data_IF_952035993676
#
_entry.id   IF_952035993676
#
_cell.length_a   1.000
_cell.length_b   1.000
_cell.length_c   1.000
_cell.angle_alpha   90.00
_cell.angle_beta   90.00
_cell.angle_gamma   90.00
#
_symmetry.space_group_name_H-M   'P 1'
#
loop_
_entity.id
_entity.type
_entity.pdbx_description
1 polymer ?
#
# COMPACT_ATOMS: atom_id res chain seq x y z
N UNK A 1 -13.15 30.46 26.86
CA UNK A 1 -12.43 28.97 26.55
C UNK A 1 -11.90 29.18 25.34
N UNK A 2 -10.46 29.33 25.31
CA UNK A 2 -9.38 29.32 24.40
C UNK A 2 -8.80 27.94 23.54
N UNK A 3 -9.88 28.04 22.34
CA UNK A 3 -8.94 27.21 21.63
C UNK A 3 -7.30 26.68 20.92
N UNK A 4 -6.62 25.65 22.11
CA UNK A 4 -5.39 26.00 21.45
C UNK A 4 -5.43 25.22 20.33
N UNK A 5 -5.54 25.69 19.13
CA UNK A 5 -4.84 25.27 17.76
C UNK A 5 -3.39 24.85 17.76
N UNK A 6 -3.19 23.62 17.88
CA UNK A 6 -2.24 22.75 17.61
C UNK A 6 -1.21 23.17 15.97
N UNK A 7 -0.63 24.14 15.74
CA UNK A 7 -0.32 24.10 14.69
C UNK A 7 0.65 23.34 14.21
N UNK A 8 0.56 21.84 13.48
CA UNK A 8 1.46 20.76 13.05
C UNK A 8 2.35 21.20 12.29
N UNK A 9 3.52 20.79 12.37
CA UNK A 9 4.79 21.67 11.61
C UNK A 9 5.03 20.07 10.74
N UNK A 10 5.39 20.37 9.49
CA UNK A 10 5.56 19.24 8.37
C UNK A 10 6.50 18.93 8.53
N UNK A 11 7.75 19.11 9.43
CA UNK A 11 8.75 18.27 10.08
C UNK A 11 8.26 16.87 10.79
N UNK A 12 7.25 17.52 12.04
CA UNK A 12 6.67 16.74 12.80
C UNK A 12 5.99 15.74 12.06
N UNK A 13 5.21 15.81 10.64
CA UNK A 13 4.08 14.61 10.29
C UNK A 13 5.24 13.57 9.41
N UNK A 14 6.41 14.32 8.93
CA UNK A 14 7.64 13.46 7.95
C UNK A 14 8.41 12.72 9.22
N UNK A 15 8.57 13.36 10.13
CA UNK A 15 8.97 12.52 11.37
C UNK A 15 8.43 11.48 11.94
N UNK A 16 7.19 11.92 12.24
CA UNK A 16 6.03 10.71 12.63
C UNK A 16 5.90 9.61 11.81
N UNK A 17 5.93 9.64 10.59
CA UNK A 17 6.19 8.36 10.01
C UNK A 17 7.74 8.21 9.72
N UNK A 18 8.71 9.07 10.61
CA UNK A 18 10.20 8.51 10.38
C UNK A 18 10.39 8.23 12.22
N UNK A 19 9.54 8.14 12.86
CA UNK A 19 9.67 7.96 14.63
C UNK A 19 9.24 6.81 14.72
N UNK A 20 8.84 5.94 13.96
CA UNK A 20 7.61 4.57 14.47
C UNK A 20 8.39 3.47 15.03
N UNK A 21 9.80 3.85 15.42
CA UNK A 21 10.56 2.72 16.00
C UNK A 21 11.11 3.15 17.56
N UNK A 22 10.51 4.22 17.84
CA UNK A 22 11.15 4.39 19.05
C UNK A 22 9.86 4.01 20.54
N UNK A 23 9.28 2.78 20.39
CA UNK A 23 8.34 2.60 21.57
C UNK A 23 7.54 1.54 20.84
N UNK A 24 7.37 0.44 21.08
CA UNK A 24 6.12 -1.08 20.75
C UNK A 24 5.06 -0.26 20.54
N UNK A 25 4.47 0.10 19.79
CA UNK A 25 2.95 0.02 19.51
C UNK A 25 2.20 -0.92 20.00
N UNK A 26 0.98 -0.34 20.78
CA UNK A 26 0.06 -1.37 21.33
C UNK A 26 -0.37 -2.82 20.34
N UNK A 27 -0.31 -2.16 18.67
CA UNK A 27 -0.80 -3.13 17.89
C UNK A 27 -0.01 -3.53 17.40
N UNK A 28 0.26 -4.62 17.16
CA UNK A 28 0.85 -5.01 15.37
C UNK A 28 -0.04 -5.56 14.59
N UNK A 29 -0.11 -5.20 12.93
CA UNK A 29 -1.12 -5.49 11.84
C UNK A 29 -0.21 -6.17 11.30
N UNK A 30 -0.37 -7.75 10.94
CA UNK A 30 0.26 -8.33 9.65
C UNK A 30 -0.71 -8.18 8.21
N UNK A 31 -0.18 -7.87 7.41
CA UNK A 31 -1.26 -7.77 6.12
C UNK A 31 -0.32 -8.61 4.94
N UNK A 32 -1.14 -9.51 4.65
CA UNK A 32 -1.07 -10.58 3.76
C UNK A 32 -1.45 -10.17 2.48
N UNK A 33 -0.87 -9.88 1.73
CA UNK A 33 -0.82 -9.31 0.41
C UNK A 33 -0.18 -10.09 -0.77
N UNK A 34 -0.54 -10.06 -1.88
CA UNK A 34 0.17 -10.30 -2.98
C UNK A 34 0.34 -8.90 -3.84
N UNK A 35 1.43 -8.64 -4.52
CA UNK A 35 2.01 -7.64 -6.09
C UNK A 35 0.42 -7.22 -6.66
N UNK A 36 0.18 -8.73 -7.03
CA UNK A 36 -0.43 -8.81 -8.03
C UNK A 36 -1.99 -8.70 -8.28
N UNK A 37 -2.40 -8.47 -6.99
CA UNK A 37 -3.90 -8.84 -5.99
C UNK A 37 -4.21 -7.26 -6.23
N UNK A 38 -5.35 -7.31 -7.40
CA UNK A 38 -6.70 -5.81 -7.45
C UNK A 38 -7.07 -5.59 -6.29
N UNK A 39 -7.37 -6.58 -5.11
CA UNK A 39 -7.90 -6.41 -4.38
C UNK A 39 -7.15 -5.75 -2.66
N UNK A 40 -6.46 -6.03 -3.10
CA UNK A 40 -4.88 -5.78 -2.10
C UNK A 40 -4.65 -3.96 -2.49
N UNK A 41 -4.57 -4.49 -3.41
CA UNK A 41 -4.53 -2.57 -4.56
C UNK A 41 -5.70 -1.63 -4.13
N UNK A 42 -6.97 -2.12 -4.36
CA UNK A 42 -8.23 -1.63 -3.71
C UNK A 42 -8.32 -1.54 -1.77
N UNK A 43 -7.62 -1.89 -1.34
CA UNK A 43 -7.71 -1.97 0.56
C UNK A 43 -6.66 -0.46 0.45
N UNK A 44 -5.95 -0.22 -0.18
CA UNK A 44 -4.93 0.99 0.14
C UNK A 44 -5.60 2.22 0.69
N UNK A 45 -6.94 2.95 0.10
CA UNK A 45 -7.20 4.05 0.80
C UNK A 45 -7.92 3.84 2.14
N UNK A 46 -8.21 2.60 2.65
CA UNK A 46 -8.57 2.40 3.59
C UNK A 46 -7.13 2.25 4.88
N UNK A 47 -6.24 1.32 4.21
CA UNK A 47 -5.46 1.27 5.09
C UNK A 47 -4.93 2.87 5.02
N UNK A 48 -4.61 3.45 4.08
CA UNK A 48 -4.00 4.87 4.30
C UNK A 48 -4.77 5.92 5.51
N UNK A 49 -5.91 6.14 5.22
CA UNK A 49 -7.10 6.71 6.27
C UNK A 49 -6.88 6.22 7.68
N UNK A 50 -6.49 4.73 7.57
CA UNK A 50 -6.62 4.13 9.52
C UNK A 50 -5.26 4.60 9.57
N UNK A 51 -3.87 4.37 8.81
CA UNK A 51 -2.26 4.99 9.46
C UNK A 51 -2.59 6.61 9.82
N UNK A 52 -3.11 7.30 8.67
CA UNK A 52 -3.19 8.70 9.32
C UNK A 52 -4.27 8.95 10.59
N UNK A 53 -5.17 8.60 11.34
CA UNK A 53 -6.09 8.61 11.59
C UNK A 53 -5.79 7.58 13.32
N UNK A 54 -5.31 6.90 13.14
CA UNK A 54 -4.56 6.14 14.36
C UNK A 54 -2.96 5.49 14.10
N UNK A 55 -2.33 5.77 13.35
CA UNK A 55 -1.10 5.04 13.13
C UNK A 55 -0.02 4.81 14.14
N UNK A 56 0.20 6.02 15.36
CA UNK A 56 0.30 6.19 16.72
C UNK A 56 -0.05 4.37 17.07
N UNK A 57 -0.94 3.92 17.14
CA UNK A 57 -1.75 3.15 17.79
C UNK A 57 -0.80 1.47 17.34
N UNK A 58 -0.62 1.15 15.85
CA UNK A 58 -0.15 0.18 15.14
C UNK A 58 1.04 0.09 14.79
N UNK A 59 1.83 -0.47 14.35
CA UNK A 59 2.52 -0.88 13.15
C UNK A 59 1.85 -1.94 12.27
N UNK A 60 2.37 -1.31 11.10
CA UNK A 60 1.74 -2.66 10.09
C UNK A 60 3.35 -3.48 9.29
N UNK A 61 2.76 -4.76 9.04
CA UNK A 61 3.97 -5.81 8.62
C UNK A 61 3.56 -6.52 7.52
N UNK A 62 3.72 -6.23 5.89
CA UNK A 62 3.27 -6.56 5.05
C UNK A 62 4.08 -7.85 4.94
N UNK A 63 3.42 -8.88 4.75
CA UNK A 63 3.80 -10.80 4.42
C UNK A 63 3.13 -11.16 3.10
N UNK A 64 4.31 -11.36 2.47
CA UNK A 64 3.81 -11.28 0.99
C UNK A 64 3.10 -13.11 0.70
N UNK A 65 2.04 -13.46 0.49
CA UNK A 65 1.18 -14.50 0.79
C UNK A 65 1.30 -15.48 0.08
N UNK A 66 2.20 -15.12 -1.60
CA UNK A 66 2.78 -16.16 -2.38
C UNK A 66 1.28 -16.81 -3.48
N UNK A 67 -0.33 -16.55 -2.67
CA UNK A 67 -1.10 -16.54 -3.12
C UNK A 67 -1.66 -16.81 -4.80
N UNK A 68 -1.37 -15.93 -5.21
CA UNK A 68 -1.75 -15.68 -6.58
C UNK A 68 -0.14 -16.27 -7.12
N UNK A 69 1.01 -16.11 -7.09
CA UNK A 69 2.20 -17.07 -6.93
C UNK A 69 1.95 -18.17 -7.52
N UNK A 70 1.02 -18.90 -6.53
CA UNK A 70 0.78 -20.07 -6.48
C UNK A 70 -0.19 -20.56 -7.25
N UNK A 71 -1.22 -19.41 -7.39
CA UNK A 71 -2.57 -19.51 -8.46
C UNK A 71 -2.22 -19.73 -10.07
N UNK A 72 -1.90 -21.14 -10.19
CA UNK A 72 -1.82 -21.82 -11.96
C UNK A 72 -2.57 -20.62 -12.35
N UNK A 73 -1.59 -19.82 -13.18
CA UNK A 73 -1.98 -18.37 -13.96
C UNK A 73 -1.92 -19.38 -15.09
N UNK A 74 -2.89 -19.46 -15.67
CA UNK A 74 -3.25 -19.99 -16.95
C UNK A 74 -3.54 -22.04 -16.97
N UNK A 75 -3.52 -22.30 -15.87
CA UNK A 75 -4.44 -23.71 -15.76
C UNK A 75 -5.88 -23.31 -15.39
N UNK A 76 -6.53 -22.14 -14.81
CA UNK A 76 -7.88 -22.20 -14.81
C UNK A 76 -8.86 -20.76 -15.02
N UNK A 77 -7.80 -19.81 -15.72
CA UNK A 77 -8.57 -19.48 -15.80
C UNK A 77 -7.58 -18.31 -17.16
N UNK A 78 -8.39 -17.86 -18.14
CA UNK A 78 -7.86 -16.86 -19.32
C UNK A 78 -7.10 -16.03 -19.24
N UNK A 79 -6.07 -15.36 -19.92
CA UNK A 79 -5.84 -14.19 -19.43
C UNK A 79 -6.94 -12.73 -19.28
N UNK A 80 -7.88 -13.26 -20.42
CA UNK A 80 -9.38 -11.83 -20.68
C UNK A 80 -9.67 -11.94 -19.55
N UNK A 81 -10.05 -13.38 -18.78
CA UNK A 81 -11.00 -13.68 -17.79
C UNK A 81 -10.49 -12.91 -16.57
N UNK A 82 -8.83 -12.85 -16.34
CA UNK A 82 -8.21 -12.00 -15.36
C UNK A 82 -8.37 -10.34 -15.32
N UNK A 83 -8.21 -10.35 -16.91
CA UNK A 83 -8.39 -8.91 -16.94
C UNK A 83 -9.56 -8.12 -17.02
N UNK A 84 -10.87 -8.94 -17.08
CA UNK A 84 -12.24 -8.54 -16.60
C UNK A 84 -12.26 -8.65 -15.46
N UNK A 85 -11.52 -9.57 -14.45
CA UNK A 85 -11.93 -9.19 -13.43
C UNK A 85 -10.84 -8.26 -12.82
N UNK A 86 -10.00 -7.51 -12.77
CA UNK A 86 -9.22 -6.61 -12.51
C UNK A 86 -10.57 -5.44 -12.82
N UNK A 87 -11.07 -5.58 -13.90
CA UNK A 87 -11.92 -4.36 -14.65
C UNK A 87 -13.19 -4.00 -12.99
N UNK A 88 -13.50 -5.30 -13.13
CA UNK A 88 -14.71 -5.19 -12.07
C UNK A 88 -14.13 -4.79 -10.83
N UNK A 89 -12.91 -5.01 -10.36
CA UNK A 89 -12.59 -5.14 -8.98
C UNK A 89 -11.92 -3.25 -8.96
N UNK A 90 -11.24 -2.60 -10.31
CA UNK A 90 -11.25 -1.11 -10.30
C UNK A 90 -12.81 -0.04 -10.26
N UNK A 91 -13.52 -0.69 -10.95
CA UNK A 91 -15.25 -0.16 -11.18
C UNK A 91 -15.85 -0.62 -9.46
N UNK A 92 -15.26 -1.68 -8.74
CA UNK A 92 -16.27 -1.55 -7.31
C UNK A 92 -15.58 -0.34 -5.74
N UNK A 93 -13.71 -0.60 -6.46
CA UNK A 93 -12.85 0.26 -5.23
C UNK A 93 -12.13 1.53 -5.69
N UNK A 94 -12.96 2.05 -6.66
CA UNK A 94 -12.73 3.31 -7.12
C UNK A 94 -10.94 3.27 -7.30
N UNK A 95 -10.30 2.40 -7.43
CA UNK A 95 -8.64 2.27 -7.36
C UNK A 95 -8.32 1.99 -9.03
N UNK A 96 -7.89 2.20 -10.03
CA UNK A 96 -7.71 1.92 -11.31
C UNK A 96 -6.70 0.06 -11.21
N UNK A 97 -7.40 -0.46 -11.88
CA UNK A 97 -6.23 -1.58 -12.39
C UNK A 97 -6.35 -2.19 -13.54
N UNK A 98 -5.67 -1.69 -14.54
CA UNK A 98 -5.65 -2.05 -16.34
C UNK A 98 -5.87 -3.07 -16.28
N UNK A 99 -6.46 -3.64 -16.65
CA UNK A 99 -6.50 -5.15 -16.53
C UNK A 99 -5.89 -5.57 -17.81
N UNK A 100 -5.64 -4.47 -18.95
CA UNK A 100 -5.18 -4.52 -20.47
C UNK A 100 -3.40 -5.27 -20.16
N UNK A 101 -3.15 -4.98 -18.88
CA UNK A 101 -1.45 -5.74 -19.26
C UNK A 101 -1.32 -7.16 -19.47
N UNK A 102 -2.44 -7.88 -18.98
CA UNK A 102 -2.68 -9.14 -19.58
C UNK A 102 -2.80 -9.66 -20.15
N UNK A 103 -3.73 -8.74 -21.64
CA UNK A 103 -3.46 -9.16 -22.89
C UNK A 103 -2.12 -8.67 -23.68
N UNK A 104 -1.80 -7.94 -23.00
CA UNK A 104 -0.37 -6.51 -23.88
C UNK A 104 0.63 -7.50 -23.42
N UNK A 105 1.08 -7.44 -22.39
CA UNK A 105 2.36 -8.17 -21.66
C UNK A 105 2.06 -8.77 -20.30
N UNK A 106 1.61 -9.92 -20.32
CA UNK A 106 1.36 -11.29 -19.55
C UNK A 106 2.47 -11.10 -18.14
N UNK A 107 1.70 -11.33 -16.70
CA UNK A 107 3.20 -11.90 -15.83
C UNK A 107 3.09 -13.61 -16.08
N UNK A 108 4.12 -13.59 -16.71
CA UNK A 108 4.15 -15.23 -17.03
C UNK A 108 4.84 -15.54 -15.39
N UNK A 109 6.21 -14.05 -14.75
CA UNK A 109 7.02 -15.43 -13.78
C UNK A 109 6.64 -14.31 -12.27
N UNK A 110 5.42 -14.82 -11.94
CA UNK A 110 5.13 -13.88 -10.66
C UNK A 110 5.70 -14.22 -9.22
N UNK A 111 6.64 -15.59 -9.06
CA UNK A 111 7.45 -15.93 -8.01
C UNK A 111 8.61 -14.31 -8.05
N UNK A 112 9.28 -14.04 -8.95
CA UNK A 112 10.40 -13.42 -8.97
C UNK A 112 10.01 -11.96 -8.01
N UNK A 113 8.37 -11.07 -8.65
CA UNK A 113 7.97 -9.93 -7.72
C UNK A 113 8.31 -9.98 -6.26
N UNK A 114 7.67 -11.46 -5.91
CA UNK A 114 7.82 -11.68 -4.06
C UNK A 114 9.19 -11.64 -3.64
N UNK A 115 9.81 -12.41 -4.65
CA UNK A 115 11.33 -12.44 -4.21
C UNK A 115 12.33 -10.77 -4.31
N UNK A 116 11.45 -10.18 -5.31
CA UNK A 116 11.79 -8.78 -5.49
C UNK A 116 11.72 -7.63 -3.98
N UNK A 117 10.73 -8.41 -3.33
CA UNK A 117 9.98 -7.59 -2.40
C UNK A 117 10.93 -7.66 -1.26
N UNK A 118 11.31 -8.79 -1.06
CA UNK A 118 11.89 -9.44 -0.18
C UNK A 118 13.68 -9.09 0.12
N UNK A 119 13.88 -8.80 -1.12
CA UNK A 119 15.25 -8.51 -1.56
C UNK A 119 15.43 -7.09 -0.79
N UNK A 120 13.86 -5.93 -1.45
CA UNK A 120 14.14 -4.59 -1.32
C UNK A 120 13.77 -4.78 0.41
N UNK A 121 13.10 -5.71 1.06
CA UNK A 121 13.27 -5.70 2.66
C UNK A 121 14.95 -6.05 3.51
N UNK A 122 15.52 -6.08 2.49
CA UNK A 122 17.11 -6.26 3.11
C UNK A 122 17.79 -5.37 3.18
N UNK A 123 17.10 -4.35 2.45
CA UNK A 123 17.49 -2.44 2.73
C UNK A 123 16.82 -2.20 3.51
N UNK A 124 15.77 -2.60 3.98
CA UNK A 124 15.05 -1.97 4.86
C UNK A 124 14.16 -1.79 4.54
N UNK A 125 12.69 -2.67 5.72
CA UNK A 125 11.33 -2.25 5.69
C UNK A 125 10.33 -1.18 5.27
N UNK A 126 11.02 0.18 5.58
CA UNK A 126 10.30 1.38 4.95
C UNK A 126 10.90 1.46 3.05
N UNK A 127 11.91 0.97 2.61
CA UNK A 127 12.31 1.09 1.38
C UNK A 127 11.23 -0.01 0.51
N UNK A 128 11.01 -1.31 1.41
CA UNK A 128 10.37 -2.74 0.85
C UNK A 128 8.82 -1.66 0.52
N UNK A 129 8.30 -0.85 1.80
CA UNK A 129 6.92 -0.68 1.64
C UNK A 129 6.86 0.14 0.67
N UNK A 130 7.58 1.08 0.59
CA UNK A 130 7.81 2.20 -0.63
C UNK A 130 7.79 1.55 -2.45
N UNK A 131 8.63 0.20 -2.46
CA UNK A 131 8.81 -0.50 -3.55
C UNK A 131 7.76 -1.23 -3.86
N UNK A 132 6.95 -1.97 -2.93
CA UNK A 132 5.65 -2.50 -2.82
C UNK A 132 5.22 -1.54 -3.85
N UNK A 133 4.33 -0.24 -3.25
CA UNK A 133 3.41 0.95 -3.71
C UNK A 133 3.91 0.91 -4.96
N UNK A 134 5.46 1.14 -5.08
CA UNK A 134 5.96 1.53 -6.47
C UNK A 134 5.56 0.35 -7.75
N UNK A 135 5.89 -0.79 -7.30
CA UNK A 135 5.24 -1.87 -8.34
C UNK A 135 3.86 -2.15 -8.82
N UNK A 136 2.69 -1.82 -7.77
CA UNK A 136 1.76 -1.78 -7.87
C UNK A 136 1.15 -0.89 -8.37
N UNK A 137 1.97 1.03 -8.39
CA UNK A 137 1.73 1.85 -9.49
C UNK A 137 2.07 1.59 -11.07
N UNK A 138 3.37 0.57 -10.96
CA UNK A 138 3.58 0.27 -12.65
C UNK A 138 2.91 -0.43 -13.00
N UNK A 139 2.23 -1.70 -12.42
CA UNK A 139 0.96 -2.33 -12.77
C UNK A 139 0.03 -2.45 -13.17
N UNK A 140 -0.51 -1.94 -12.22
CA UNK A 140 -2.22 -1.10 -12.22
C UNK A 140 -2.38 -0.03 -12.86
N UNK A 141 -1.63 1.21 -13.05
CA UNK A 141 -2.00 2.32 -13.64
C UNK A 141 -1.20 2.68 -14.76
N UNK A 142 0.13 1.53 -14.97
CA UNK A 142 1.15 2.07 -16.19
C UNK A 142 1.01 0.39 -17.53
N UNK A 143 0.45 -0.45 -17.11
CA UNK A 143 0.82 -1.54 -17.54
C UNK A 143 1.96 -2.12 -17.66
N UNK A 144 2.72 -2.16 -16.68
CA UNK A 144 4.11 -2.39 -16.98
C UNK A 144 3.91 -4.17 -16.21
N UNK A 145 4.66 -4.98 -17.22
CA UNK A 145 5.19 -6.24 -16.65
C UNK A 145 6.42 -6.02 -15.32
N UNK A 146 6.31 -6.35 -14.03
CA UNK A 146 7.08 -5.98 -12.99
C UNK A 146 7.60 -7.57 -12.64
N UNK A 147 7.19 -8.38 -13.54
CA UNK A 147 8.33 -9.51 -13.77
C UNK A 147 9.78 -9.38 -14.44
N UNK A 148 9.57 -8.49 -15.39
CA UNK A 148 10.80 -7.59 -15.76
C UNK A 148 11.82 -7.25 -15.54
N UNK A 149 12.85 -7.60 -15.20
CA UNK A 149 13.62 -7.43 -14.08
C UNK A 149 14.30 -5.68 -14.85
N UNK A 150 13.95 -5.51 -15.61
CA UNK A 150 14.66 -3.83 -16.11
C UNK A 150 13.22 -3.15 -15.33
N UNK A 151 11.69 -3.45 -15.06
CA UNK A 151 10.70 -2.72 -14.45
C UNK A 151 11.38 -2.98 -13.15
N UNK A 152 11.70 -3.98 -12.82
CA UNK A 152 12.21 -3.83 -11.08
C UNK A 152 13.40 -3.26 -10.70
N UNK A 153 14.17 -2.87 -11.55
CA UNK A 153 15.06 -2.30 -11.54
C UNK A 153 14.69 -0.29 -11.65
N UNK A 154 14.07 -0.09 -12.38
CA UNK A 154 13.34 1.31 -12.40
C UNK A 154 12.84 1.20 -11.42
N UNK A 155 12.02 0.39 -10.77
CA UNK A 155 11.61 0.32 -9.45
C UNK A 155 12.27 0.80 -8.54
N UNK A 156 13.24 0.42 -8.32
CA UNK A 156 14.23 0.38 -7.04
C UNK A 156 15.07 1.42 -7.04
N UNK A 157 15.09 1.78 -8.37
CA UNK A 157 15.68 3.34 -8.54
C UNK A 157 14.88 4.38 -7.88
N UNK A 158 13.85 4.36 -8.22
CA UNK A 158 12.28 5.49 -8.39
C UNK A 158 12.55 5.36 -6.37
N UNK A 159 12.76 4.07 -5.79
CA UNK A 159 12.36 4.83 -4.32
C UNK A 159 13.85 4.68 -3.45
N UNK A 160 14.63 4.75 -4.13
CA UNK A 160 16.26 4.93 -3.43
C UNK A 160 16.77 3.31 -2.86
N UNK A 161 16.49 2.73 -3.52
CA UNK A 161 17.68 1.36 -3.53
C UNK A 161 18.66 1.65 -3.99
N UNK A 162 19.91 0.60 -3.11
CA UNK A 162 20.93 0.83 -3.99
C UNK A 162 20.23 -0.52 -4.53
N UNK A 163 20.69 -0.23 -6.19
CA UNK A 163 20.59 -1.03 -7.23
C UNK A 163 21.04 -2.32 -7.49
N UNK A 164 22.76 -2.10 -7.28
CA UNK A 164 23.93 -2.75 -7.31
C UNK A 164 23.24 -4.44 -6.40
N UNK A 165 22.89 -3.68 -4.71
CA UNK A 165 22.85 -4.62 -4.25
C UNK A 165 21.10 -5.12 -4.31
N UNK A 166 20.40 -4.58 -4.16
CA UNK A 166 19.15 -5.01 -5.19
C UNK A 166 19.32 -6.38 -5.85
N UNK A 167 19.88 -6.10 -6.65
CA UNK A 167 20.09 -6.90 -8.05
C UNK A 167 21.17 -8.18 -7.68
N UNK A 168 21.57 -8.16 -6.67
CA UNK A 168 22.67 -8.95 -6.07
C UNK A 168 21.69 -10.03 -5.09
N UNK A 169 20.93 -9.07 -4.47
CA UNK A 169 19.94 -9.93 -3.13
C UNK A 169 17.90 -10.09 -3.96
N UNK A 170 18.13 -10.42 -5.25
CA UNK A 170 17.29 -10.75 -5.99
C UNK A 170 17.50 -12.28 -5.76
N UNK A 171 18.59 -12.88 -6.34
CA UNK A 171 19.34 -13.94 -6.75
C UNK A 171 19.27 -14.77 -5.45
N UNK A 172 19.77 -13.72 -4.51
CA UNK A 172 20.81 -14.54 -2.96
C UNK A 172 19.43 -15.79 -1.97
N UNK A 173 20.45 -16.41 -1.71
CA UNK A 173 19.29 -17.18 -0.79
C UNK A 173 19.00 -16.27 0.54
N UNK A 174 19.07 -15.19 0.70
CA UNK A 174 18.35 -14.43 1.86
C UNK A 174 16.99 -13.83 1.75
N UNK A 175 17.18 -13.73 0.30
CA UNK A 175 15.73 -12.78 -0.15
C UNK A 175 14.52 -14.76 -0.59
N UNK A 176 15.38 -15.27 -0.86
CA UNK A 176 14.22 -16.46 -0.97
C UNK A 176 13.92 -17.36 0.22
N UNK A 177 15.05 -16.70 1.16
CA UNK A 177 14.39 -17.24 2.89
C UNK A 177 13.37 -16.17 3.53
N UNK A 178 13.44 -15.85 2.87
CA UNK A 178 12.47 -14.29 3.44
C UNK A 178 11.72 -14.63 2.86
N UNK A 179 11.12 -14.92 1.46
CA UNK A 179 9.46 -15.15 0.65
C UNK A 179 9.14 -16.78 1.82
N UNK A 180 10.48 -17.51 1.62
CA UNK A 180 9.74 -19.00 2.64
C UNK A 180 9.33 -18.53 3.84
N UNK A 181 9.81 -17.97 4.49
CA UNK A 181 9.47 -17.64 6.05
C UNK A 181 7.96 -16.78 5.96
N UNK A 182 7.40 -15.96 5.06
CA UNK A 182 5.97 -15.47 4.31
C UNK A 182 5.16 -16.66 4.25
N UNK A 183 5.46 -17.44 3.56
CA UNK A 183 5.02 -18.23 2.95
C UNK A 183 4.27 -19.25 4.67
N UNK A 184 5.17 -19.84 5.18
CA UNK A 184 5.06 -20.55 6.25
C UNK A 184 4.33 -19.36 7.38
N UNK A 185 4.44 -18.31 7.51
CA UNK A 185 3.57 -17.91 8.40
C UNK A 185 1.97 -17.46 7.97
N UNK A 186 2.13 -17.30 6.50
CA UNK A 186 0.79 -17.58 6.04
C UNK A 186 0.03 -18.44 6.79
N UNK A 187 0.80 -19.89 6.30
CA UNK A 187 0.48 -21.07 6.06
C UNK A 187 0.15 -21.54 7.70
N UNK A 188 1.00 -20.59 8.73
CA UNK A 188 0.61 -20.70 10.56
C UNK A 188 -0.37 -20.01 10.28
N UNK A 189 -0.61 -18.80 10.18
CA UNK A 189 -2.01 -17.90 10.67
C UNK A 189 -3.17 -18.67 9.47
N UNK A 190 -3.24 -19.50 9.32
CA UNK A 190 -4.37 -20.09 7.72
C UNK A 190 -4.69 -19.07 7.33
N UNK A 191 -4.09 -18.03 6.62
CA UNK A 191 -5.04 -16.90 5.94
C UNK A 191 -5.25 -17.92 4.38
N UNK A 192 -6.05 -18.10 4.07
CA UNK A 192 -6.82 -18.47 2.94
C UNK A 192 -7.11 -17.69 1.64
N UNK A 193 -7.26 -16.30 2.26
CA UNK A 193 -8.03 -15.27 1.29
C UNK A 193 -7.25 -13.75 1.09
N UNK A 194 -6.63 -13.24 0.09
CA UNK A 194 -5.68 -11.92 0.10
C UNK A 194 -6.65 -10.95 -0.53
N UNK A 195 -6.85 -9.68 0.45
CA UNK A 195 -6.03 -9.50 1.46
C UNK A 195 -6.25 -9.61 2.32
N UNK A 196 -5.67 -10.18 3.30
CA UNK A 196 -6.05 -10.56 4.78
C UNK A 196 -5.26 -9.94 6.25
N UNK A 197 -5.95 -9.32 7.01
CA UNK A 197 -5.35 -8.56 8.13
C UNK A 197 -5.36 -9.48 9.29
N UNK A 198 -4.41 -9.69 9.99
CA UNK A 198 -3.94 -10.43 11.43
C UNK A 198 -3.80 -9.48 12.35
N UNK A 199 -4.53 -9.16 13.58
CA UNK A 199 -4.05 -7.76 14.06
C UNK A 199 -4.20 -8.79 15.57
N UNK A 200 -2.52 -8.27 16.21
CA UNK A 200 -2.23 -8.81 17.24
C UNK A 200 -1.92 -7.53 18.30
N UNK A 201 -2.21 -7.62 19.64
CA UNK A 201 -2.17 -6.82 20.25
C UNK A 201 -0.48 -7.19 21.54
N UNK A 202 -0.25 -6.16 22.36
CA UNK A 202 1.26 -6.75 23.26
C UNK A 202 1.19 -8.30 24.19
N UNK A 203 -0.18 -8.20 24.57
CA UNK A 203 -0.63 -9.64 25.26
C UNK A 203 -0.88 -10.92 24.35
N UNK A 204 0.35 -11.64 24.73
CA UNK A 204 1.10 -12.59 24.00
C UNK A 204 -0.21 -13.97 24.28
N UNK A 205 -0.62 -13.75 25.61
CA UNK A 205 -1.99 -14.92 25.82
C UNK A 205 -3.56 -14.67 24.83
N UNK A 206 -3.50 -13.82 24.45
CA UNK A 206 -4.83 -13.57 23.60
C UNK A 206 -4.68 -13.60 22.08
N UNK A 207 -5.46 -14.35 21.62
CA UNK A 207 -5.74 -14.46 20.14
C UNK A 207 -5.54 -13.28 18.95
N UNK A 208 -4.83 -13.69 18.02
CA UNK A 208 -5.22 -12.30 16.86
C UNK A 208 -6.63 -12.26 16.49
N UNK A 209 -7.00 -11.33 16.33
CA UNK A 209 -8.47 -11.51 15.05
C UNK A 209 -7.58 -11.27 13.69
N UNK A 210 -8.34 -12.05 13.35
CA UNK A 210 -8.12 -12.56 11.73
C UNK A 210 -9.58 -11.42 10.46
N UNK A 211 -9.06 -11.13 9.88
CA UNK A 211 -10.01 -10.13 9.32
C UNK A 211 -9.56 -10.71 7.45
N UNK A 212 -10.72 -11.24 6.55
CA UNK A 212 -9.99 -11.52 5.51
C UNK A 212 -11.00 -10.92 4.35
N UNK A 213 -10.52 -10.55 3.32
CA UNK A 213 -11.29 -9.48 2.40
C UNK A 213 -11.19 -7.99 2.50
N UNK A 214 -12.15 -7.71 2.18
CA UNK A 214 -11.94 -6.27 2.63
C UNK A 214 -12.93 -5.85 2.30
N UNK A 215 -13.15 -5.19 3.42
CA UNK A 215 -14.50 -4.31 4.71
C UNK A 215 -14.82 -2.92 4.44
N UNK A 216 -15.71 -2.37 4.87
CA UNK A 216 -15.80 -0.94 5.69
C UNK A 216 -15.15 -0.23 6.25
N UNK A 217 -14.41 0.66 6.39
CA UNK A 217 -13.44 1.07 7.03
C UNK A 217 -13.37 1.07 8.99
N UNK A 218 -14.71 1.38 9.17
CA UNK A 218 -15.60 1.42 10.09
C UNK A 218 -15.21 -0.14 11.49
N UNK A 219 -15.19 -1.28 10.37
CA UNK A 219 -14.65 -2.36 10.84
C UNK A 219 -13.20 -2.50 11.33
N UNK A 220 -12.50 -1.76 10.54
CA UNK A 220 -10.89 -1.87 11.52
C UNK A 220 -11.06 -1.18 12.24
N UNK A 221 -11.35 -0.07 12.54
CA UNK A 221 -11.82 0.92 13.75
C UNK A 221 -12.33 0.03 14.85
N UNK A 222 -13.62 -0.45 14.54
CA UNK A 222 -14.00 -1.72 15.94
C UNK A 222 -13.00 -2.61 16.31
N UNK A 223 -12.36 -3.17 15.31
CA UNK A 223 -11.49 -3.91 15.62
C UNK A 223 -10.39 -3.52 17.19
N UNK A 224 -9.91 -2.35 16.31
CA UNK A 224 -8.96 -1.60 17.27
C UNK A 224 -8.96 -1.05 18.57
N UNK A 225 -10.69 -0.60 18.63
CA UNK A 225 -11.31 -0.14 19.67
C UNK A 225 -11.46 -1.51 20.68
N UNK A 226 -12.04 -2.51 19.94
CA UNK A 226 -12.25 -3.87 20.73
C UNK A 226 -10.78 -4.39 21.24
N UNK A 227 -9.63 -4.14 20.87
CA UNK A 227 -8.48 -4.40 21.32
C UNK A 227 -7.32 -3.60 22.02
N UNK A 228 -7.80 -2.12 22.45
CA UNK A 228 -7.68 -1.28 23.41
C UNK A 228 -8.39 -0.80 24.25
N UNK A 229 -9.71 -0.94 24.39
CA UNK A 229 -11.02 -1.16 25.25
C UNK A 229 -11.18 0.24 25.29
N UNK A 230 -10.96 1.08 23.73
CA UNK A 230 -11.08 2.34 24.05
C UNK A 230 -10.09 3.04 23.25
N UNK A 231 -10.73 3.86 21.86
CA UNK A 231 -9.72 4.94 20.80
C UNK A 231 -9.41 5.99 21.79
N UNK A 232 -8.42 6.31 21.30
CA UNK A 232 -8.34 8.11 21.36
C UNK A 232 -9.35 8.83 19.99
N UNK A 233 -9.53 10.28 20.47
CA UNK A 233 -9.75 10.62 19.46
C UNK A 233 -8.88 10.72 17.87
N UNK A 234 -9.30 10.54 17.10
CA UNK A 234 -8.97 10.11 15.39
C UNK A 234 -8.03 11.06 15.20
N UNK A 235 -6.77 11.61 14.89
CA UNK A 235 -5.84 12.55 14.12
C UNK A 235 -6.83 13.26 13.13
N UNK A 236 -6.56 14.26 13.26
CA UNK A 236 -7.02 14.77 12.14
C UNK A 236 -5.84 15.12 10.56
N UNK A 237 -6.44 14.72 9.46
CA UNK A 237 -5.85 14.57 8.46
C UNK A 237 -4.64 16.61 8.10
N UNK A 238 -3.40 15.85 7.49
CA UNK A 238 -2.44 17.22 7.73
C UNK A 238 -3.35 17.92 5.80
N UNK A 239 -2.58 18.83 6.09
CA UNK A 239 -3.75 19.70 4.45
C UNK A 239 -3.15 18.91 3.22
N UNK A 240 -4.10 19.13 2.24
CA UNK A 240 -4.03 18.60 0.72
C UNK A 240 -2.62 18.60 0.51
N UNK A 241 -2.01 19.62 0.44
CA UNK A 241 -0.69 20.31 -0.26
C UNK A 241 0.32 19.54 0.64
N UNK A 242 0.33 18.93 2.22
CA UNK A 242 1.37 18.35 3.22
C UNK A 242 0.81 16.95 2.96
N UNK A 243 -0.32 16.51 2.41
CA UNK A 243 -0.74 15.41 2.13
C UNK A 243 0.16 14.47 0.77
N UNK A 244 0.49 15.11 -0.51
CA UNK A 244 0.47 15.04 -1.23
C UNK A 244 1.97 14.74 -1.36
N UNK A 245 2.93 16.06 -0.97
CA UNK A 245 3.94 15.86 -0.35
C UNK A 245 4.57 14.85 0.06
N UNK A 246 4.12 14.19 0.91
CA UNK A 246 4.40 12.93 1.24
C UNK A 246 4.18 11.80 0.63
N UNK A 247 3.20 11.23 0.26
CA UNK A 247 2.96 10.59 -0.53
C UNK A 247 2.31 10.88 -2.59
N UNK A 248 3.55 10.98 -3.02
CA UNK A 248 4.03 11.12 -4.38
C UNK A 248 2.79 11.04 -5.87
N UNK A 249 2.26 9.58 -5.51
CA UNK A 249 1.04 9.53 -6.42
C UNK A 249 -0.11 9.01 -5.53
N UNK A 250 -0.86 9.39 -5.20
CA UNK A 250 -2.76 9.31 -4.72
C UNK A 250 -3.76 9.42 -5.66
N UNK A 251 -4.24 8.32 -5.20
CA UNK A 251 -5.61 8.34 -6.49
C UNK A 251 -6.50 9.40 -5.57
N UNK A 252 -7.94 9.75 -6.35
CA UNK A 252 -8.74 10.45 -6.09
C UNK A 252 -9.17 9.78 -4.88
N UNK A 253 -9.58 8.05 -5.07
CA UNK A 253 -10.22 7.82 -4.06
C UNK A 253 -9.43 7.52 -2.69
N UNK A 254 -8.37 7.88 -2.51
CA UNK A 254 -7.61 7.73 -1.34
C UNK A 254 -7.71 8.83 -0.59
N UNK A 255 -7.90 10.32 -1.71
CA UNK A 255 -7.99 11.05 -0.70
C UNK A 255 -9.52 11.51 -0.24
N UNK A 256 -10.49 11.04 -1.20
CA UNK A 256 -11.90 10.78 -0.67
C UNK A 256 -12.00 9.97 0.94
N UNK A 257 -11.49 8.94 1.04
CA UNK A 257 -11.53 8.70 1.93
C UNK A 257 -10.41 8.72 3.08
N UNK A 258 -9.68 9.36 2.77
CA UNK A 258 -8.81 10.33 3.94
C UNK A 258 -9.48 11.68 4.92
N UNK A 259 -9.75 12.47 3.21
CA UNK A 259 -10.53 13.55 3.69
C UNK A 259 -12.23 13.54 4.12
N UNK A 260 -12.91 12.22 4.01
CA UNK A 260 -14.35 12.19 3.73
C UNK A 260 -15.01 13.20 2.98
N UNK A 261 -14.20 13.10 1.85
CA UNK A 261 -14.60 14.24 0.65
C UNK A 261 -15.41 13.43 -0.98
N UNK A 262 -16.33 13.96 -0.76
CA UNK A 262 -16.95 13.24 -1.98
C UNK A 262 -16.17 13.45 -3.55
N UNK A 263 -16.38 12.89 -4.95
CA UNK A 263 -15.08 12.70 -5.56
C UNK A 263 -14.96 14.11 -6.30
N UNK A 264 -16.23 14.79 -6.37
CA UNK A 264 -16.68 15.96 -6.85
C UNK A 264 -15.74 17.61 -5.94
N UNK A 265 -15.83 17.06 -5.29
CA UNK A 265 -15.26 18.47 -3.87
C UNK A 265 -13.85 17.85 -3.94
N UNK A 266 -12.99 16.37 -3.79
CA UNK A 266 -11.98 16.22 -4.20
C UNK A 266 -11.17 17.08 -5.59
N UNK A 267 -11.94 16.89 -6.63
CA UNK A 267 -11.83 17.05 -7.96
C UNK A 267 -11.37 18.34 -7.82
N UNK A 268 -12.29 19.42 -7.34
CA UNK A 268 -12.41 21.05 -7.52
C UNK A 268 -11.11 21.09 -6.28
N UNK A 269 -10.44 20.76 -5.12
CA UNK A 269 -9.90 21.15 -4.39
C UNK A 269 -8.18 20.59 -5.01
N UNK A 270 -8.15 19.69 -5.94
CA UNK A 270 -7.09 19.34 -6.44
C UNK A 270 -6.92 20.21 -7.25
N UNK A 271 -7.82 20.70 -8.80
CA UNK A 271 -7.99 21.90 -9.41
C UNK A 271 -7.54 23.12 -9.07
N UNK A 272 -7.56 23.33 -7.80
CA UNK A 272 -6.58 24.36 -7.03
C UNK A 272 -4.93 24.21 -6.90
N UNK A 273 -4.83 23.24 -6.79
CA UNK A 273 -3.71 22.55 -6.83
C UNK A 273 -2.59 22.59 -7.63
N UNK A 274 -3.37 22.28 -8.59
CA UNK A 274 -2.65 21.88 -10.18
C UNK A 274 -2.33 23.43 -10.74
N UNK A 275 -3.70 24.46 -10.17
CA UNK A 275 -3.29 25.79 -10.73
C UNK A 275 -2.02 26.29 -9.88
N UNK A 276 -1.89 26.21 -9.37
CA UNK A 276 -0.59 26.48 -8.29
C UNK A 276 0.61 25.89 -8.55
N UNK A 277 0.27 24.98 -9.81
CA UNK A 277 2.13 23.79 -9.92
C UNK A 277 2.50 22.99 -8.75
N UNK A 278 1.43 22.47 -7.92
CA UNK A 278 1.92 21.82 -6.69
C UNK A 278 1.83 20.28 -6.83
N UNK A 279 0.78 19.93 -7.48
CA UNK A 279 0.16 19.06 -8.25
C UNK A 279 -0.02 18.56 -9.69
N UNK A 280 0.27 17.74 -10.55
CA UNK A 280 -0.23 17.20 -11.96
C UNK A 280 -1.29 15.91 -12.20
N UNK A 281 -2.21 16.51 -12.56
CA UNK A 281 -3.22 14.89 -13.05
C UNK A 281 -2.88 14.12 -13.91
N UNK A 282 -2.72 12.90 -13.23
CA UNK A 282 -2.38 11.70 -13.98
C UNK A 282 -4.01 11.00 -14.65
N UNK A 283 -4.53 10.78 -15.63
CA UNK A 283 -5.64 10.17 -16.08
C UNK A 283 -5.22 8.67 -16.03
N UNK A 284 -6.13 7.87 -15.05
CA UNK A 284 -5.88 6.54 -15.55
C UNK A 284 -7.41 5.60 -16.20
N UNK A 285 -7.90 4.84 -16.28
CA UNK A 285 -8.52 3.56 -17.09
C UNK A 285 -9.81 3.61 -16.16
N UNK A 286 -9.42 4.03 -15.14
CA UNK A 286 -10.25 3.71 -14.11
C UNK A 286 -10.05 4.62 -13.07
N UNK A 287 -10.72 6.46 -13.32
CA UNK A 287 -10.67 7.38 -12.49
C UNK A 287 -9.22 8.03 -12.06
N UNK A 288 -8.75 8.98 -11.43
CA UNK A 288 -7.93 10.42 -11.34
C UNK A 288 -6.64 9.50 -10.72
N UNK A 289 -5.42 9.51 -11.07
CA UNK A 289 -4.21 10.22 -9.60
C UNK A 289 -3.69 10.88 -10.32
N UNK A 290 -3.52 11.89 -9.01
CA UNK A 290 -1.99 13.35 -8.96
C UNK A 290 -0.98 12.83 -8.41
N UNK A 291 -0.07 14.01 -9.04
CA UNK A 291 1.11 13.22 -8.33
C UNK A 291 1.77 14.46 -7.99
N UNK A 292 2.75 14.70 -7.26
CA UNK A 292 2.89 15.54 -6.71
C UNK A 292 4.48 16.47 -7.34
N UNK A 293 3.99 17.61 -7.86
CA UNK A 293 5.35 17.93 -8.88
C UNK A 293 6.55 19.27 -8.25
N UNK A 294 6.08 19.51 -6.86
CA UNK A 294 6.91 20.47 -6.06
C UNK A 294 8.18 19.78 -5.38
N UNK A 295 9.52 20.04 -5.89
CA UNK A 295 11.09 20.02 -5.91
C UNK A 295 10.79 20.24 -4.13
N UNK A 296 10.63 19.22 -3.39
CA UNK A 296 11.68 19.95 -1.91
C UNK A 296 12.62 20.69 -2.31
N UNK A 297 12.85 22.06 -2.17
CA UNK A 297 13.98 22.79 -2.15
C UNK A 297 14.78 22.11 -0.84
N UNK A 298 15.71 21.69 -1.07
CA UNK A 298 17.09 20.64 -0.14
C UNK A 298 17.55 22.51 0.43
N UNK A 299 16.92 22.13 1.13
CA UNK A 299 17.47 22.42 2.89
C UNK A 299 18.70 21.88 3.59
#
# INVERSE_FOLDING_TARGET
MSVHKSVFNISDWSKRQHCYDIGKKPIEIYVFIDPLCPECWGLEPVIRKLQIEYGQLFSLRHVVSGKLASLNIGKNKSFEQIAQAWEKTASRSGMSCDGDVWLEDPITSPHIVSIAIKAAELQGRKLATHFLRKLQEYIFIKKKNISNIDVLTECAKSVGLDVNEFMHDITSSSASKGFQCDLKITTEMDVQEIPSLVFFNQNIEEEGIKLSGVYPYEVYVQILDDMLKGLPEPSAPPSLEQFMSCFTLVATKEIEAVYNMNKSTVEREMKKLVLKQVVKKIPAKHGTFWKYTKKQSAE
#
